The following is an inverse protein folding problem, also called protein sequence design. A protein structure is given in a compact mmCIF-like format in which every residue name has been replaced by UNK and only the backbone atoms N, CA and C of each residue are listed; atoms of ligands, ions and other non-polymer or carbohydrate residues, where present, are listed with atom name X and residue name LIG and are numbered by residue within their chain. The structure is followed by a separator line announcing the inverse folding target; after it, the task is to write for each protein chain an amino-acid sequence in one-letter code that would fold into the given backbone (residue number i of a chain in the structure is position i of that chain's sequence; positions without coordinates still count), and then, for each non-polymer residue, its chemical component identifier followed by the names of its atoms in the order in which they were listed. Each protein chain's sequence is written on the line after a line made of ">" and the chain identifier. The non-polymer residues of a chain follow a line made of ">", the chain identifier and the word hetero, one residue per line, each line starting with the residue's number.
data_IF_944318741512
#
_entry.id   IF_944318741512
#
_cell.length_a   1.000
_cell.length_b   1.000
_cell.length_c   1.000
_cell.angle_alpha   90.00
_cell.angle_beta   90.00
_cell.angle_gamma   90.00
#
_symmetry.space_group_name_H-M   'P 1'
#
loop_
_entity.id
_entity.type
_entity.pdbx_description
1 polymer ?
#
# COMPACT_ATOMS: atom_id res chain seq x y z
N UNK A 1 21.23 -15.22 -15.15
CA UNK A 1 19.22 -15.44 -15.63
C UNK A 1 18.72 -14.39 -14.43
N UNK A 2 17.86 -13.08 -14.85
CA UNK A 2 17.67 -12.21 -13.69
C UNK A 2 16.70 -13.10 -12.93
N UNK A 3 16.43 -13.39 -11.98
CA UNK A 3 15.42 -13.91 -10.93
C UNK A 3 14.60 -12.63 -10.83
N UNK A 4 13.50 -12.93 -12.23
CA UNK A 4 12.15 -12.07 -11.65
C UNK A 4 11.06 -12.59 -10.47
N UNK A 5 10.68 -11.38 -9.50
CA UNK A 5 9.57 -12.24 -8.32
C UNK A 5 8.61 -10.56 -8.80
N UNK A 6 7.09 -11.44 -8.94
CA UNK A 6 6.31 -10.92 -9.43
C UNK A 6 5.03 -10.89 -8.01
N UNK A 7 4.66 -10.00 -7.67
CA UNK A 7 3.70 -9.51 -6.26
C UNK A 7 3.10 -9.19 -6.60
N UNK A 8 1.43 -9.73 -6.20
CA UNK A 8 0.62 -8.73 -6.76
C UNK A 8 0.10 -7.68 -5.29
N UNK A 9 0.38 -6.56 -5.36
CA UNK A 9 0.04 -5.78 -3.82
C UNK A 9 -1.64 -4.88 -4.40
N UNK A 10 -2.03 -4.25 -3.59
CA UNK A 10 -2.96 -3.51 -2.92
C UNK A 10 -2.25 -2.56 -2.47
N UNK A 11 -2.24 -1.17 -2.36
CA UNK A 11 -1.68 -0.22 -1.43
C UNK A 11 -2.41 0.22 -0.65
N UNK A 12 -3.18 0.57 0.33
CA UNK A 12 -4.52 1.36 1.17
C UNK A 12 -3.74 2.31 1.69
N UNK A 13 -2.61 3.01 1.64
CA UNK A 13 -1.99 4.31 2.10
C UNK A 13 -1.56 4.90 1.15
N UNK A 14 -0.66 6.19 1.01
CA UNK A 14 0.31 6.47 0.29
C UNK A 14 1.50 5.97 0.40
N UNK A 15 2.66 6.02 -0.35
CA UNK A 15 3.80 4.70 -0.24
C UNK A 15 4.15 5.91 -1.12
N UNK A 16 6.02 5.95 -0.53
CA UNK A 16 7.01 6.19 -0.75
C UNK A 16 8.12 5.22 -1.14
N UNK A 17 8.38 4.81 -1.94
CA UNK A 17 9.58 3.23 -2.34
C UNK A 17 10.85 4.04 -3.12
N UNK A 18 11.83 3.98 -2.46
CA UNK A 18 13.22 3.95 -2.80
C UNK A 18 13.54 2.72 -3.49
N UNK A 19 14.01 2.50 -4.48
CA UNK A 19 14.58 1.57 -5.58
C UNK A 19 16.18 1.80 -5.33
N UNK A 20 16.82 1.34 -4.31
CA UNK A 20 18.40 1.24 -4.12
C UNK A 20 19.02 0.40 -5.39
N UNK A 21 19.44 -0.93 -5.60
CA UNK A 21 20.00 -1.84 -6.43
C UNK A 21 19.27 -2.72 -6.76
N UNK A 22 17.98 -1.94 -7.68
CA UNK A 22 17.13 -2.97 -8.26
C UNK A 22 16.58 -2.62 -9.47
N UNK A 23 15.62 -2.77 -9.69
CA UNK A 23 14.64 -2.14 -11.05
C UNK A 23 13.18 -2.95 -10.66
N UNK A 24 12.58 -1.77 -10.38
CA UNK A 24 10.77 -1.84 -9.38
C UNK A 24 10.00 -1.86 -10.36
N UNK A 25 9.53 -2.73 -11.02
CA UNK A 25 8.62 -2.71 -12.41
C UNK A 25 6.76 -2.65 -11.57
N UNK A 26 5.84 -1.69 -11.77
CA UNK A 26 4.78 -1.84 -11.47
C UNK A 26 3.73 -1.63 -12.36
N UNK A 27 3.18 -2.52 -12.72
CA UNK A 27 2.01 -3.33 -13.26
C UNK A 27 0.85 -3.05 -13.03
N UNK A 28 -0.19 -2.46 -13.46
CA UNK A 28 -1.54 -2.63 -13.62
C UNK A 28 -1.92 -3.81 -13.93
N UNK A 29 -3.03 -4.00 -12.07
CA UNK A 29 -3.42 -5.55 -12.77
C UNK A 29 -4.53 -5.29 -14.27
N UNK A 30 -5.35 -4.48 -14.70
CA UNK A 30 -6.15 -4.56 -15.25
C UNK A 30 -6.06 -4.03 -16.79
N UNK A 31 -5.36 -3.42 -17.11
CA UNK A 31 -4.38 -2.83 -18.32
C UNK A 31 -3.21 -2.79 -18.74
N UNK A 32 -2.54 -3.32 -20.00
CA UNK A 32 -1.26 -3.27 -20.26
C UNK A 32 -0.25 -2.02 -20.10
N UNK A 33 -0.56 -1.54 -18.64
CA UNK A 33 0.08 -0.18 -18.15
C UNK A 33 1.47 -0.31 -17.43
N UNK A 34 2.60 0.04 -17.40
CA UNK A 34 3.51 -0.16 -16.58
C UNK A 34 4.37 0.86 -16.28
N UNK A 35 4.98 1.08 -15.10
CA UNK A 35 5.79 2.22 -14.70
C UNK A 35 7.25 1.27 -14.36
N UNK A 36 8.20 1.78 -14.56
CA UNK A 36 9.48 1.39 -14.48
C UNK A 36 10.37 2.56 -13.70
N UNK A 37 11.04 1.82 -12.23
CA UNK A 37 11.88 2.88 -11.22
C UNK A 37 12.98 2.12 -11.33
N UNK A 38 13.95 2.82 -11.76
CA UNK A 38 15.21 2.20 -12.22
C UNK A 38 16.08 2.52 -10.67
N UNK A 39 17.48 1.95 -10.57
CA UNK A 39 18.20 1.49 -9.55
C UNK A 39 18.36 3.50 -9.30
N UNK A 40 18.16 4.13 -7.53
CA UNK A 40 18.52 4.99 -7.08
C UNK A 40 17.29 6.00 -7.29
N UNK A 41 16.13 6.05 -8.14
CA UNK A 41 14.79 6.44 -7.68
C UNK A 41 14.13 6.36 -6.95
N UNK A 42 13.32 7.46 -6.43
CA UNK A 42 12.10 7.20 -5.72
C UNK A 42 10.66 7.02 -6.25
N UNK A 43 9.67 6.49 -5.80
CA UNK A 43 8.59 6.44 -6.78
C UNK A 43 7.34 6.83 -5.45
N UNK A 44 6.71 8.08 -5.74
CA UNK A 44 5.29 8.22 -4.76
C UNK A 44 4.61 7.62 -4.93
N UNK A 45 3.94 6.93 -4.63
CA UNK A 45 2.70 5.76 -5.28
C UNK A 45 1.23 6.13 -4.51
N UNK A 46 0.41 6.22 -5.41
CA UNK A 46 -1.32 7.04 -4.82
C UNK A 46 -1.64 6.00 -4.20
N UNK A 47 -2.54 6.02 -2.91
CA UNK A 47 -3.28 4.86 -2.27
C UNK A 47 -4.25 4.40 -3.16
N UNK A 48 -4.96 3.13 -2.99
CA UNK A 48 -6.31 2.09 -3.61
C UNK A 48 -5.38 1.68 -4.81
N UNK A 49 -4.05 2.01 -5.60
CA UNK A 49 -3.37 1.27 -6.12
C UNK A 49 -3.89 -0.46 -5.99
N UNK A 50 -3.69 -0.88 -6.95
CA UNK A 50 -4.25 -2.83 -7.28
C UNK A 50 -2.91 -2.87 -8.47
N UNK A 51 -1.70 -3.14 -7.95
CA UNK A 51 -0.54 -3.91 -8.98
C UNK A 51 0.07 -5.25 -9.22
N UNK A 52 0.77 -5.20 -9.96
CA UNK A 52 1.72 -6.17 -9.65
C UNK A 52 3.04 -5.52 -9.57
N UNK A 53 4.11 -6.19 -8.86
CA UNK A 53 5.37 -5.31 -8.70
C UNK A 53 6.27 -6.61 -9.08
N UNK A 54 6.54 -6.08 -10.10
CA UNK A 54 7.88 -7.04 -10.10
C UNK A 54 9.44 -6.55 -10.17
N UNK A 55 10.48 -7.16 -9.61
CA UNK A 55 11.66 -6.65 -8.99
C UNK A 55 12.75 -8.15 -9.59
N UNK A 56 13.27 -6.69 -10.42
CA UNK A 56 14.54 -7.71 -10.82
C UNK A 56 15.90 -6.76 -10.13
N UNK A 57 16.26 -7.99 -10.10
CA UNK A 57 18.11 -7.81 -8.79
C UNK A 57 19.19 -7.46 -10.07
N UNK A 58 20.10 -6.79 -9.85
CA UNK A 58 21.05 -6.26 -10.78
C UNK A 58 22.09 -7.30 -10.56
N UNK A 59 22.70 -7.80 -9.45
CA UNK A 59 23.55 -8.49 -9.15
C UNK A 59 23.37 -10.25 -8.63
N UNK A 60 23.74 -10.73 -8.82
CA UNK A 60 23.57 -12.77 -8.66
C UNK A 60 23.73 -12.59 -7.26
N UNK A 61 24.01 -11.55 -5.82
CA UNK A 61 23.93 -11.46 -4.78
C UNK A 61 22.75 -10.79 -4.12
N UNK A 62 21.58 -11.48 -4.07
CA UNK A 62 20.58 -11.03 -3.48
C UNK A 62 20.88 -9.97 -2.31
N UNK A 63 21.49 -9.31 -2.53
CA UNK A 63 21.59 -7.74 -1.00
C UNK A 63 20.63 -7.61 -0.36
N UNK A 64 21.31 -7.13 0.36
CA UNK A 64 20.12 -6.89 1.72
C UNK A 64 19.19 -6.17 1.65
N UNK A 65 19.46 -5.06 0.87
CA UNK A 65 18.78 -3.49 0.87
C UNK A 65 18.54 -3.10 -0.38
N UNK A 66 17.32 -4.58 -1.56
CA UNK A 66 17.31 -4.03 -2.57
C UNK A 66 16.33 -3.01 -2.89
N UNK A 67 15.28 -2.31 -2.53
CA UNK A 67 14.61 -1.12 -1.76
C UNK A 67 13.81 -0.95 -0.71
N UNK A 68 14.08 -0.03 -0.35
CA UNK A 68 12.61 0.28 0.62
C UNK A 68 11.36 0.91 0.38
N UNK A 69 10.26 0.77 1.54
CA UNK A 69 8.99 1.68 1.26
C UNK A 69 8.72 2.17 2.74
N UNK A 70 7.97 3.64 2.43
CA UNK A 70 7.60 3.74 3.33
C UNK A 70 5.77 4.61 3.25
N UNK A 71 5.18 3.66 4.38
CA UNK A 71 3.73 4.63 3.73
C UNK A 71 3.72 5.25 4.58
N UNK A 72 3.05 6.97 4.66
CA UNK A 72 2.43 7.72 5.15
C UNK A 72 0.83 7.94 5.63
N UNK A 73 0.81 8.24 7.09
CA UNK A 73 -0.50 8.33 7.47
C UNK A 73 -1.19 9.53 6.73
N UNK A 74 -2.84 9.41 6.94
CA UNK A 74 -3.55 10.28 6.18
C UNK A 74 -3.63 11.49 6.86
N UNK A 75 -3.44 11.65 8.02
CA UNK A 75 -3.17 13.06 9.30
C UNK A 75 -2.05 13.67 8.81
N UNK A 76 -0.87 12.74 8.09
CA UNK A 76 0.83 13.68 7.90
C UNK A 76 0.22 14.12 6.41
N UNK A 77 -0.59 13.41 5.22
CA UNK A 77 -0.41 13.45 4.23
C UNK A 77 -1.20 15.18 4.19
N UNK A 78 -2.76 14.68 5.40
CA UNK A 78 -3.40 16.09 4.84
C UNK A 78 -2.73 16.85 5.16
N UNK A 79 -1.77 17.30 6.25
CA UNK A 79 -0.87 18.58 6.59
C UNK A 79 0.41 19.11 5.23
N UNK A 80 1.25 17.43 4.80
CA UNK A 80 1.47 17.96 3.40
C UNK A 80 0.73 18.76 2.41
N UNK A 81 -0.73 18.00 1.74
CA UNK A 81 -1.57 18.81 1.26
C UNK A 81 -1.70 20.38 1.59
N UNK A 82 -1.48 20.88 2.73
CA UNK A 82 -2.05 21.86 3.05
C UNK A 82 -1.05 23.27 2.50
N UNK A 83 0.36 22.74 2.65
CA UNK A 83 1.51 22.87 2.31
C UNK A 83 1.78 23.50 0.55
N UNK A 84 0.69 22.47 -0.10
CA UNK A 84 0.59 22.67 -1.64
C UNK A 84 -0.23 23.42 -1.94
N UNK A 85 -1.44 23.84 -1.25
CA UNK A 85 -2.92 24.69 -1.49
C UNK A 85 -1.88 25.95 -1.95
N UNK A 86 -1.16 26.93 -0.85
CA UNK A 86 -1.39 27.77 -0.56
C UNK A 86 -0.04 28.16 -1.93
N UNK A 87 0.54 27.11 -2.67
CA UNK A 87 1.10 27.53 -3.89
C UNK A 87 -0.08 27.32 -5.31
N UNK A 88 -0.45 26.40 -4.98
CA UNK A 88 -1.52 25.87 -6.40
C UNK A 88 -3.30 26.65 -6.41
N UNK A 89 -3.21 27.80 -5.73
CA UNK A 89 -4.49 28.36 -5.94
C UNK A 89 -5.33 28.92 -6.71
N UNK A 90 -4.76 28.30 -8.48
CA UNK A 90 -5.18 28.51 -9.34
C UNK A 90 -6.28 27.67 -10.31
N UNK A 91 -6.76 27.88 -10.26
CA UNK A 91 -7.96 26.83 -10.96
C UNK A 91 -8.15 25.72 -11.37
N UNK A 92 -9.41 25.23 -11.54
CA UNK A 92 -9.46 23.53 -12.27
C UNK A 92 -8.50 22.34 -11.55
N UNK A 93 -9.00 22.23 -10.80
CA UNK A 93 -8.87 20.56 -10.82
C UNK A 93 -9.29 20.20 -12.18
N UNK A 94 -7.91 18.97 -12.93
CA UNK A 94 -8.34 18.58 -13.67
C UNK A 94 -9.87 17.46 -13.63
N UNK A 95 -10.67 17.06 -14.80
CA UNK A 95 -11.67 16.14 -14.12
C UNK A 95 -10.85 14.90 -14.09
N UNK A 96 -11.23 14.02 -12.62
CA UNK A 96 -10.91 13.26 -12.02
C UNK A 96 -11.03 11.63 -12.79
N UNK A 97 -12.36 12.20 -13.96
CA UNK A 97 -12.86 11.16 -14.30
C UNK A 97 -11.50 10.44 -15.25
N UNK A 98 -10.54 11.12 -15.87
CA UNK A 98 -9.74 10.37 -16.90
C UNK A 98 -8.06 10.06 -16.60
N UNK A 99 -7.99 9.88 -15.30
CA UNK A 99 -6.64 9.82 -14.89
C UNK A 99 -5.93 8.08 -15.13
N UNK A 100 -5.00 7.93 -15.73
CA UNK A 100 -4.17 7.31 -16.51
C UNK A 100 -3.84 6.29 -14.84
N UNK A 101 -3.09 5.22 -15.18
CA UNK A 101 -2.26 4.40 -14.03
C UNK A 101 -0.69 5.14 -13.66
N UNK A 102 -0.23 5.77 -15.14
CA UNK A 102 1.01 7.27 -14.70
C UNK A 102 0.40 8.07 -13.61
N UNK A 103 -0.77 8.58 -13.89
CA UNK A 103 -0.86 10.30 -12.75
C UNK A 103 -0.84 9.59 -11.66
N UNK A 104 -0.96 8.23 -11.37
CA UNK A 104 -0.77 7.91 -9.92
C UNK A 104 0.46 7.49 -9.40
N UNK A 105 1.62 7.37 -10.05
CA UNK A 105 3.23 7.23 -9.63
C UNK A 105 3.66 8.11 -10.09
N UNK A 106 4.77 9.00 -9.38
CA UNK A 106 5.57 10.12 -9.46
C UNK A 106 6.89 9.15 -9.13
N UNK A 107 8.11 9.47 -10.24
CA UNK A 107 9.11 9.38 -10.44
C UNK A 107 9.88 10.74 -9.96
N UNK A 108 10.87 10.27 -8.67
CA UNK A 108 11.77 11.72 -8.42
C UNK A 108 13.03 10.91 -8.49
N UNK A 109 14.13 11.71 -9.80
CA UNK A 109 15.24 11.21 -9.80
C UNK A 109 15.98 11.59 -8.49
N UNK A 110 16.90 10.34 -7.78
CA UNK A 110 18.15 10.51 -6.78
C UNK A 110 19.53 11.38 -7.36
N UNK A 111 18.92 12.53 -6.92
CA UNK A 111 20.22 13.24 -6.54
C UNK A 111 21.60 13.59 -5.58
N UNK A 112 21.28 12.34 -4.97
CA UNK A 112 21.93 12.02 -3.59
C UNK A 112 21.02 12.69 -2.73
N UNK A 113 20.79 13.57 -2.47
CA UNK A 113 19.72 14.47 -1.58
C UNK A 113 18.42 13.48 -1.62
N UNK A 114 17.78 13.14 -2.19
CA UNK A 114 16.74 12.68 -2.16
C UNK A 114 16.73 11.18 -1.58
N UNK A 115 17.83 10.53 -1.59
CA UNK A 115 17.92 9.25 -1.21
C UNK A 115 18.71 10.04 0.83
N UNK A 116 18.75 10.36 1.02
CA UNK A 116 19.17 10.92 2.47
C UNK A 116 17.86 11.36 2.71
N UNK A 117 16.99 12.06 2.25
CA UNK A 117 15.83 12.46 2.78
C UNK A 117 15.18 11.30 2.91
N UNK A 118 15.17 10.38 2.02
CA UNK A 118 14.08 8.87 2.42
C UNK A 118 14.60 8.16 3.68
N UNK A 119 15.76 8.24 3.59
CA UNK A 119 16.72 7.13 4.83
C UNK A 119 16.51 8.19 6.43
N UNK A 120 16.03 9.55 6.07
CA UNK A 120 15.76 10.10 7.59
C UNK A 120 14.20 9.42 7.54
N UNK A 121 13.02 9.93 6.49
CA UNK A 121 12.43 9.73 6.60
C UNK A 121 11.96 8.47 7.50
N UNK A 122 12.77 7.46 6.86
CA UNK A 122 12.61 5.85 7.20
C UNK A 122 13.38 5.19 8.43
N UNK A 123 14.05 6.14 8.57
CA UNK A 123 14.40 6.13 10.43
C UNK A 123 13.37 6.63 11.39
N UNK A 124 12.90 7.67 11.48
CA UNK A 124 11.95 8.26 12.53
C UNK A 124 10.29 7.35 12.54
N UNK A 125 10.09 6.49 11.27
CA UNK A 125 8.60 6.12 11.33
C UNK A 125 7.76 7.08 11.33
N UNK A 126 7.51 7.90 10.64
CA UNK A 126 6.64 9.11 10.14
C UNK A 126 6.46 9.87 11.53
N UNK A 127 7.30 10.47 12.02
CA UNK A 127 6.89 11.25 13.05
C UNK A 127 6.02 12.56 12.79
N UNK A 128 5.11 12.84 13.45
CA UNK A 128 4.44 14.06 13.12
C UNK A 128 5.09 15.21 12.62
N UNK A 129 6.39 15.51 12.58
CA UNK A 129 7.29 16.69 12.39
C UNK A 129 7.81 16.68 11.34
N UNK A 130 7.39 15.67 10.34
CA UNK A 130 8.26 14.87 9.03
C UNK A 130 7.92 15.23 7.90
N UNK A 131 6.63 16.81 8.54
CA UNK A 131 5.96 17.28 7.29
C UNK A 131 7.12 18.11 6.13
N UNK A 132 7.83 18.79 6.96
CA UNK A 132 8.69 19.39 5.91
C UNK A 132 9.77 19.04 4.69
N UNK A 133 10.54 17.60 5.38
CA UNK A 133 11.13 17.07 4.25
C UNK A 133 9.85 16.10 3.89
N UNK A 134 9.24 15.36 3.93
CA UNK A 134 8.27 14.90 3.09
C UNK A 134 7.32 15.98 1.71
N UNK A 135 7.40 17.49 2.11
CA UNK A 135 6.67 18.22 1.44
C UNK A 135 8.40 18.73 0.57
N UNK A 136 9.62 18.60 0.84
CA UNK A 136 10.86 19.01 0.62
C UNK A 136 10.88 17.73 -0.69
N UNK A 137 10.36 16.71 -0.71
CA UNK A 137 10.89 15.40 -1.22
C UNK A 137 9.83 15.44 -2.50
N UNK A 138 8.49 15.86 -2.34
CA UNK A 138 7.59 16.06 -3.12
C UNK A 138 7.92 17.51 -4.26
N UNK A 139 8.01 18.39 -3.72
CA UNK A 139 8.36 19.31 -4.86
C UNK A 139 9.58 19.15 -6.07
N UNK A 140 9.50 17.76 -5.37
CA UNK A 140 10.88 17.41 -6.81
C UNK A 140 10.42 16.93 -7.56
N UNK A 141 9.23 16.43 -7.86
CA UNK A 141 8.16 15.68 -8.41
C UNK A 141 7.97 16.87 -9.85
N UNK A 142 8.15 16.27 -11.12
CA UNK A 142 7.86 17.26 -12.19
C UNK A 142 6.76 18.13 -12.35
N UNK A 143 5.60 17.00 -12.34
CA UNK A 143 4.09 17.70 -12.51
C UNK A 143 3.46 17.88 -10.69
N UNK A 144 3.56 19.06 -10.43
CA UNK A 144 2.98 19.74 -9.06
C UNK A 144 1.30 19.17 -9.24
N UNK A 145 0.77 19.82 -10.17
CA UNK A 145 -0.74 19.86 -10.08
C UNK A 145 -0.78 18.27 -10.48
N UNK A 146 -0.37 17.24 -11.39
CA UNK A 146 -1.06 16.04 -10.89
C UNK A 146 -0.48 15.52 -9.18
N UNK A 147 0.34 15.91 -9.28
CA UNK A 147 0.67 15.74 -7.58
C UNK A 147 -0.73 16.21 -6.54
N UNK A 148 -0.24 17.39 -6.79
CA UNK A 148 -1.66 17.77 -6.04
C UNK A 148 -2.76 16.84 -5.85
N UNK A 149 -3.18 16.68 -6.89
CA UNK A 149 -4.26 16.02 -7.60
C UNK A 149 -4.48 14.76 -6.98
N UNK A 150 -3.29 13.76 -6.77
CA UNK A 150 -3.16 12.34 -6.19
C UNK A 150 -3.42 12.52 -4.90
N UNK A 151 -2.85 13.82 -3.98
CA UNK A 151 -3.10 13.91 -2.76
C UNK A 151 -4.08 14.24 -1.99
N UNK A 152 -4.65 15.11 -2.73
CA UNK A 152 -6.26 15.16 -2.79
C UNK A 152 -7.36 14.34 -2.82
N UNK A 153 -7.17 13.21 -3.64
CA UNK A 153 -7.63 11.93 -3.58
C UNK A 153 -7.55 11.24 -2.55
N UNK A 154 -5.98 11.26 -2.34
CA UNK A 154 -5.01 10.17 -1.44
C UNK A 154 -6.23 10.84 -0.14
N UNK A 155 -6.00 12.21 0.37
CA UNK A 155 -6.48 12.74 1.55
C UNK A 155 -7.90 12.42 1.65
N UNK A 156 -9.09 12.63 0.68
CA UNK A 156 -10.77 12.19 0.59
C UNK A 156 -10.52 10.87 1.60
N UNK A 157 -11.92 10.67 2.17
CA UNK A 157 -12.11 9.46 3.09
C UNK A 157 -13.10 8.93 2.15
N UNK A 158 -12.82 7.89 1.29
CA UNK A 158 -13.74 7.02 0.79
C UNK A 158 -14.86 6.50 1.51
N UNK A 159 -15.75 5.61 1.40
CA UNK A 159 -17.02 4.74 2.33
C UNK A 159 -16.13 3.33 2.58
N UNK A 160 -15.32 3.19 1.50
CA UNK A 160 -14.41 1.57 1.82
C UNK A 160 -13.37 2.15 2.85
N UNK A 161 -12.77 3.33 2.97
CA UNK A 161 -11.74 3.53 3.99
C UNK A 161 -11.89 3.68 5.01
N UNK A 162 -13.88 4.41 5.47
CA UNK A 162 -14.37 3.97 6.99
C UNK A 162 -15.09 2.34 7.09
N UNK A 163 -15.02 1.90 6.05
CA UNK A 163 -15.68 0.34 6.19
C UNK A 163 -14.30 -0.44 6.71
N UNK A 164 -13.10 -0.17 6.08
CA UNK A 164 -11.80 -0.52 6.64
C UNK A 164 -11.39 -0.61 7.55
N UNK A 165 -11.40 0.95 7.79
CA UNK A 165 -10.88 1.34 9.42
C UNK A 165 -11.83 0.69 10.55
N UNK A 166 -13.02 0.56 9.98
CA UNK A 166 -14.20 -0.36 11.16
C UNK A 166 -13.85 -1.56 11.60
N UNK A 167 -13.30 -2.40 10.36
CA UNK A 167 -12.65 -4.06 10.09
C UNK A 167 -11.35 -3.97 11.44
N UNK A 168 -10.71 -2.56 10.82
CA UNK A 168 -9.52 -3.24 11.30
C UNK A 168 -8.91 -2.59 13.31
N UNK A 169 -10.06 -1.96 13.37
CA UNK A 169 -10.01 -1.98 14.75
C UNK A 169 -10.48 -3.67 15.85
N UNK A 170 -11.30 -4.20 15.41
CA UNK A 170 -11.24 -5.39 15.36
C UNK A 170 -11.54 -6.57 14.76
N UNK A 171 -10.12 -7.13 14.07
CA UNK A 171 -10.35 -7.74 12.59
C UNK A 171 -11.01 -9.39 13.48
N UNK A 172 -10.45 -9.63 14.58
CA UNK A 172 -10.75 -10.86 15.21
C UNK A 172 -12.48 -11.29 15.28
N UNK A 173 -12.94 -10.33 15.07
CA UNK A 173 -14.52 -10.49 15.16
C UNK A 173 -15.31 -10.91 13.96
N UNK A 174 -15.84 -12.04 14.64
CA UNK A 174 -17.05 -12.59 13.31
C UNK A 174 -17.85 -11.79 12.31
N UNK A 175 -16.93 -11.13 11.70
CA UNK A 175 -18.17 -9.77 11.03
C UNK A 175 -18.96 -10.41 9.66
N UNK A 176 -19.66 -10.05 9.68
CA UNK A 176 -20.93 -9.93 8.74
C UNK A 176 -21.52 -8.59 8.24
N UNK A 177 -22.29 -7.80 7.23
CA UNK A 177 -22.63 -7.07 6.87
C UNK A 177 -23.83 -6.72 7.88
N UNK A 178 -24.81 -7.21 8.42
CA UNK A 178 -25.24 -7.03 9.45
C UNK A 178 -24.54 -6.05 10.82
N UNK A 179 -23.28 -7.41 11.11
CA UNK A 179 -22.50 -6.29 12.11
C UNK A 179 -22.43 -4.86 12.18
N UNK A 180 -21.99 -4.75 10.76
CA UNK A 180 -21.18 -3.32 10.17
C UNK A 180 -21.96 -2.48 9.96
N UNK A 181 -23.60 -2.91 9.52
CA UNK A 181 -25.02 -2.09 9.81
C UNK A 181 -25.09 -1.23 10.89
N UNK A 182 -24.97 -2.08 11.76
CA UNK A 182 -25.36 -2.14 13.18
C UNK A 182 -24.25 -1.06 13.92
N UNK A 183 -22.70 -1.43 13.51
CA UNK A 183 -21.84 -0.39 13.93
C UNK A 183 -21.48 1.20 13.15
N UNK A 184 -22.62 0.99 11.75
CA UNK A 184 -22.25 2.29 10.84
C UNK A 184 -23.32 2.98 11.03
N UNK A 185 -24.47 2.06 11.89
CA UNK A 185 -26.15 3.22 11.90
C UNK A 185 -26.53 3.29 10.09
N UNK A 186 -25.83 2.33 9.23
CA UNK A 186 -26.93 2.20 7.94
C UNK A 186 -27.53 1.09 7.99
N UNK A 187 -28.30 1.14 7.16
CA UNK A 187 -29.31 0.07 6.44
C UNK A 187 -27.83 -1.11 5.21
N UNK A 188 -27.88 -2.14 5.72
CA UNK A 188 -27.23 -2.82 4.49
C UNK A 188 -27.16 -2.87 3.70
N UNK A 189 -28.39 -2.09 2.68
CA UNK A 189 -28.65 -1.94 1.35
C UNK A 189 -27.93 -0.46 1.39
N UNK A 190 -27.49 0.08 1.80
CA UNK A 190 -27.26 1.34 1.75
C UNK A 190 -25.06 1.32 2.15
N UNK A 191 -25.00 0.49 2.89
CA UNK A 191 -23.77 0.19 2.77
C UNK A 191 -23.12 -0.71 1.24
N UNK A 192 -23.88 -1.47 0.71
CA UNK A 192 -23.46 -2.11 -0.68
C UNK A 192 -23.88 -1.19 -1.83
N UNK A 193 -24.68 -0.27 -1.95
CA UNK A 193 -24.26 0.85 -2.85
C UNK A 193 -23.38 1.62 -2.78
N UNK A 194 -23.03 2.22 -1.78
CA UNK A 194 -21.43 2.81 -0.95
C UNK A 194 -20.26 2.30 -1.98
N UNK A 195 -20.55 0.63 -1.09
CA UNK A 195 -19.54 0.24 -1.82
C UNK A 195 -19.65 -0.26 -3.16
N UNK A 196 -20.35 -0.38 -3.62
CA UNK A 196 -20.89 -0.51 -5.34
C UNK A 196 -20.23 0.62 -6.02
N UNK A 197 -20.49 1.68 -5.74
CA UNK A 197 -20.44 3.25 -6.35
C UNK A 197 -18.66 3.08 -6.50
N UNK A 198 -17.99 2.49 -5.65
CA UNK A 198 -16.83 2.52 -5.36
C UNK A 198 -15.92 1.63 -6.08
N UNK A 199 -16.48 0.87 -6.71
CA UNK A 199 -16.36 -0.31 -7.28
C UNK A 199 -15.81 -1.50 -6.46
N UNK A 200 -16.12 -1.79 -5.57
CA UNK A 200 -15.84 -2.77 -4.10
C UNK A 200 -16.89 -3.38 -3.43
N UNK A 201 -16.85 -4.09 -2.24
CA UNK A 201 -18.02 -4.62 -1.56
C UNK A 201 -16.99 -5.29 -0.02
N UNK A 202 -17.99 -5.51 0.56
CA UNK A 202 -17.78 -5.94 2.33
C UNK A 202 -16.77 -6.46 2.29
N UNK A 203 -16.72 -8.00 1.55
CA UNK A 203 -16.62 -8.90 1.53
C UNK A 203 -15.50 -9.09 1.04
N UNK A 204 -14.73 -8.08 0.10
CA UNK A 204 -13.54 -7.96 -0.51
C UNK A 204 -12.66 -6.96 0.39
N UNK A 205 -13.10 -6.12 0.82
CA UNK A 205 -12.40 -4.78 2.20
C UNK A 205 -12.23 -6.32 3.03
N UNK A 206 -12.85 -6.95 3.77
CA UNK A 206 -12.58 -7.76 4.86
C UNK A 206 -12.33 -8.87 4.78
N UNK A 207 -11.90 -9.57 3.61
CA UNK A 207 -10.83 -10.49 2.73
C UNK A 207 -8.91 -9.98 3.01
N UNK A 208 -9.13 -8.54 1.99
CA UNK A 208 -7.85 -8.31 2.21
C UNK A 208 -7.41 -7.46 3.46
N UNK A 209 -8.41 -7.04 4.35
CA UNK A 209 -7.64 -7.12 5.59
C UNK A 209 -7.59 -7.83 6.91
N UNK A 210 -8.12 -8.90 6.89
CA UNK A 210 -7.60 -10.51 7.19
C UNK A 210 -6.14 -10.60 6.54
N UNK A 211 -6.18 -10.91 5.50
CA UNK A 211 -5.19 -11.62 4.53
C UNK A 211 -4.08 -10.21 4.86
N UNK A 212 -3.65 -9.32 5.09
CA UNK A 212 -2.71 -8.97 4.98
C UNK A 212 -1.97 -8.29 6.74
N UNK A 213 -3.16 -8.66 7.56
CA UNK A 213 -2.98 -9.22 9.13
C UNK A 213 -2.35 -10.45 9.14
N UNK A 214 -2.95 -11.29 8.46
CA UNK A 214 -2.14 -12.60 8.21
C UNK A 214 -1.11 -12.63 7.98
N UNK A 215 -0.55 -12.23 7.27
CA UNK A 215 0.11 -11.95 5.97
C UNK A 215 1.66 -11.27 7.22
N UNK A 216 1.20 -10.52 7.88
CA UNK A 216 2.34 -9.98 9.02
C UNK A 216 2.56 -10.87 10.92
N UNK A 217 1.63 -11.55 10.54
CA UNK A 217 1.62 -12.59 11.47
C UNK A 217 2.60 -13.81 11.36
N UNK A 218 2.63 -14.25 10.13
CA UNK A 218 2.91 -15.39 9.45
C UNK A 218 4.46 -14.79 9.11
N UNK A 219 4.70 -14.03 8.85
CA UNK A 219 6.15 -13.30 9.22
C UNK A 219 6.82 -13.28 10.18
N UNK A 220 5.76 -12.61 11.74
CA UNK A 220 6.35 -13.05 12.97
C UNK A 220 6.64 -14.30 13.22
N UNK A 221 7.98 -14.76 13.60
CA UNK A 221 9.21 -15.74 13.58
C UNK A 221 8.33 -16.81 14.34
N UNK A 222 7.42 -16.54 15.57
CA UNK A 222 6.91 -17.62 16.70
C UNK A 222 5.63 -17.59 16.70
N UNK A 223 4.95 -17.23 15.92
CA UNK A 223 3.19 -17.62 15.47
C UNK A 223 3.07 -18.36 14.96
N UNK A 224 2.36 -19.85 16.12
CA UNK A 224 1.84 -20.79 15.59
C UNK A 224 0.64 -20.75 14.19
N UNK A 225 0.71 -21.33 12.90
CA UNK A 225 -0.55 -20.76 12.55
C UNK A 225 -1.81 -20.92 12.38
N UNK A 226 -2.04 -21.40 13.35
CA UNK A 226 -3.55 -21.77 14.56
C UNK A 226 -3.90 -20.63 15.14
N UNK A 227 -2.58 -19.98 15.36
CA UNK A 227 -3.09 -18.77 16.18
C UNK A 227 -2.81 -17.61 15.25
N UNK A 228 -2.28 -17.51 14.11
CA UNK A 228 -2.44 -16.29 13.01
C UNK A 228 -4.13 -16.37 12.44
N UNK A 229 -4.72 -18.08 11.85
CA UNK A 229 -5.78 -18.29 11.73
C UNK A 229 -6.89 -17.82 12.87
N UNK A 230 -7.05 -17.85 14.05
CA UNK A 230 -8.11 -16.89 14.74
C UNK A 230 -7.66 -15.81 15.08
N UNK A 231 -6.79 -15.32 15.07
CA UNK A 231 -5.96 -13.67 15.54
C UNK A 231 -6.66 -12.70 14.27
N UNK A 232 -7.05 -13.65 13.10
CA UNK A 232 -7.60 -13.15 11.65
C UNK A 232 -9.27 -13.30 11.63
N UNK A 233 -9.85 -13.93 12.76
CA UNK A 233 -11.17 -14.04 13.05
C UNK A 233 -11.62 -15.30 12.11
N UNK A 234 -10.98 -16.67 11.93
CA UNK A 234 -11.19 -17.83 11.17
C UNK A 234 -11.09 -18.68 12.06
N UNK A 235 -12.32 -19.75 12.11
CA UNK A 235 -11.99 -20.66 13.35
C UNK A 235 -11.60 -21.77 12.66
N UNK A 236 -11.18 -22.23 11.40
CA UNK A 236 -11.28 -23.16 10.32
C UNK A 236 -9.57 -23.17 10.26
N UNK A 237 -8.82 -23.69 10.56
CA UNK A 237 -7.21 -23.22 10.16
C UNK A 237 -7.20 -23.88 8.90
N UNK A 238 -8.12 -25.27 8.23
CA UNK A 238 -7.78 -25.43 6.67
C UNK A 238 -8.05 -24.44 5.83
N UNK A 239 -9.50 -23.84 5.88
CA UNK A 239 -10.09 -22.57 5.62
C UNK A 239 -8.87 -21.72 5.18
N UNK A 240 -8.43 -21.18 5.97
CA UNK A 240 -7.67 -20.03 6.20
C UNK A 240 -6.48 -20.03 5.08
N UNK A 241 -5.64 -21.58 5.31
CA UNK A 241 -4.59 -22.05 4.58
C UNK A 241 -5.34 -21.60 3.15
N UNK A 242 -5.87 -22.29 2.35
CA UNK A 242 -6.60 -22.36 1.26
C UNK A 242 -6.86 -21.21 1.02
N UNK A 243 -7.70 -19.84 1.57
CA UNK A 243 -7.91 -18.74 1.74
C UNK A 243 -6.48 -17.85 1.42
N UNK A 244 -5.29 -17.45 1.80
CA UNK A 244 -4.17 -17.30 2.01
C UNK A 244 -3.39 -17.91 0.62
N UNK A 245 -3.28 -19.24 0.63
CA UNK A 245 -2.50 -19.82 -0.81
C UNK A 245 -3.34 -18.85 -2.14
N UNK A 246 -4.78 -18.75 -2.35
CA UNK A 246 -5.36 -18.30 -3.12
C UNK A 246 -5.29 -16.80 -3.32
N UNK A 247 -4.91 -16.39 -2.42
CA UNK A 247 -4.85 -15.14 -2.39
C UNK A 247 -3.24 -14.61 -2.68
N UNK A 248 -2.24 -15.15 -2.05
CA UNK A 248 -0.57 -14.93 -2.39
C UNK A 248 -0.06 -15.52 -3.16
N UNK A 249 -0.83 -16.92 -3.90
CA UNK A 249 -0.26 -18.08 -4.75
C UNK A 249 0.52 -18.82 -3.60
N UNK A 250 0.50 -18.78 -2.66
CA UNK A 250 1.76 -19.61 -1.61
C UNK A 250 1.33 -19.87 -0.81
N UNK A 251 1.23 -21.23 0.15
CA UNK A 251 0.83 -21.69 1.36
C UNK A 251 1.47 -20.87 2.72
N UNK A 252 1.03 -20.30 3.44
CA UNK A 252 1.67 -19.64 4.87
C UNK A 252 3.65 -20.08 5.22
N UNK A 253 3.12 -21.39 5.34
CA UNK A 253 4.40 -21.88 5.61
C UNK A 253 5.75 -21.82 4.63
N UNK A 254 5.10 -21.63 3.00
CA UNK A 254 6.13 -21.32 1.90
C UNK A 254 6.26 -19.68 1.85
N UNK A 255 4.84 -18.96 2.82
CA UNK A 255 5.32 -17.77 2.85
C UNK A 255 6.32 -17.28 3.70
N UNK A 256 6.27 -17.85 4.40
CA UNK A 256 6.77 -17.61 5.97
C UNK A 256 8.66 -18.10 5.37
N UNK A 257 8.86 -18.93 4.86
CA UNK A 257 10.26 -19.84 4.53
C UNK A 257 10.76 -18.61 3.21
N UNK A 258 10.04 -18.23 2.26
CA UNK A 258 10.65 -17.63 1.45
C UNK A 258 10.63 -15.61 1.70
N UNK A 259 10.72 -15.30 3.07
CA UNK A 259 9.67 -13.54 3.01
C UNK A 259 10.81 -13.63 4.39
N UNK A 260 10.88 -15.14 5.45
CA UNK A 260 11.21 -14.93 7.02
C UNK A 260 13.33 -14.26 6.30
N UNK A 261 13.87 -15.13 5.90
CA UNK A 261 15.05 -14.70 5.52
C UNK A 261 15.65 -13.65 4.40
N UNK A 262 14.27 -13.08 3.67
CA UNK A 262 14.57 -11.88 2.40
C UNK A 262 14.31 -10.56 3.56
N UNK A 263 15.11 -9.42 3.67
CA UNK A 263 15.33 -8.22 3.97
C UNK A 263 14.22 -7.18 3.61
N UNK A 264 14.54 -6.35 4.44
CA UNK A 264 13.58 -5.36 5.13
C UNK A 264 12.58 -5.01 3.70
N UNK A 265 13.46 -5.01 2.46
CA UNK A 265 12.28 -4.77 1.00
C UNK A 265 11.01 -5.14 0.66
N UNK A 266 11.68 -6.79 0.66
CA UNK A 266 10.36 -7.51 0.20
C UNK A 266 9.18 -7.66 1.69
N UNK A 267 10.10 -7.66 2.27
CA UNK A 267 9.26 -7.77 3.81
C UNK A 267 8.27 -6.26 3.90
N UNK A 268 9.06 -5.10 3.68
CA UNK A 268 7.85 -4.09 3.74
C UNK A 268 6.96 -3.96 2.52
N UNK A 269 7.46 -4.64 1.36
CA UNK A 269 6.14 -4.39 0.73
C UNK A 269 5.38 -5.45 0.62
N UNK A 270 5.12 -6.05 1.44
CA UNK A 270 4.14 -7.44 2.36
C UNK A 270 3.59 -6.30 3.48
N UNK A 271 4.34 -5.44 4.04
CA UNK A 271 3.75 -4.39 5.47
C UNK A 271 3.37 -3.19 4.90
N UNK A 272 3.69 -3.11 3.61
CA UNK A 272 2.55 -2.07 3.21
C UNK A 272 0.95 -1.89 3.18
N UNK A 273 0.91 -3.08 3.73
CA UNK A 273 -0.73 -3.21 4.06
C UNK A 273 -1.16 -2.68 5.23
N UNK A 274 -0.44 -1.55 5.11
CA UNK A 274 -0.84 -1.00 6.94
C UNK A 274 -1.92 0.30 6.62
#
# INVERSE_FOLDING_TARGET
>A
MLKKNAIKIKLYRYAILHSKNCIVTIKNKSKPEEIKITRGNIALIEKNIEAVVEIEYMDDIESFESFDIITLPDELLSRVLCLFEASNCSESLSPIRYRTFSDKVFIITDNGINGILFEYLKKRKNNNNDIYEIACLFSKVNNIEQLYTSLCISVSRSFSDIVRKTIDNDISTKWRLKTLSEKLNLSEVTIRKKLENENTNFYRILLDARMQKAARLVLDSDTHINKVSYAVGMSSVSYFIKLFSDYYGLTPKQFHLKYKHRNTGEKAAFMLYN
#
